data_IF_395804328985
#
_entry.id   IF_395804328985
#
_cell.length_a   1.000
_cell.length_b   1.000
_cell.length_c   1.000
_cell.angle_alpha   90.00
_cell.angle_beta   90.00
_cell.angle_gamma   90.00
#
_symmetry.space_group_name_H-M   'P 1'
#
loop_
_entity.id
_entity.type
_entity.pdbx_description
1 polymer ?
#
# COMPACT_ATOMS: atom_id res chain seq x y z
N UNK A 1 15.61 7.86 36.82
CA UNK A 1 17.02 8.25 36.73
C UNK A 1 17.36 10.25 36.95
N UNK A 2 18.28 10.14 37.55
CA UNK A 2 18.82 11.34 38.19
C UNK A 2 19.17 12.19 36.47
N UNK A 3 18.89 13.58 36.70
CA UNK A 3 18.77 14.25 35.35
C UNK A 3 20.62 14.23 35.12
N UNK A 4 20.91 13.84 33.81
CA UNK A 4 22.09 14.10 33.02
C UNK A 4 23.03 12.80 33.14
N UNK A 5 22.26 11.60 33.40
CA UNK A 5 22.47 10.25 32.83
C UNK A 5 22.11 9.78 32.00
N UNK A 6 23.02 9.22 31.09
CA UNK A 6 22.97 8.64 29.72
C UNK A 6 22.32 7.13 29.90
N UNK A 7 21.41 6.59 29.33
CA UNK A 7 20.40 5.80 29.48
C UNK A 7 21.37 4.53 28.95
N UNK A 8 22.24 4.90 28.30
CA UNK A 8 22.98 3.50 27.36
C UNK A 8 24.22 3.25 28.00
N UNK A 9 25.04 4.09 29.04
CA UNK A 9 25.85 3.24 30.35
C UNK A 9 25.47 3.01 31.31
N UNK A 10 23.91 2.86 31.63
CA UNK A 10 23.62 2.34 32.89
C UNK A 10 23.04 1.27 32.27
N UNK A 11 22.49 0.70 31.00
CA UNK A 11 22.15 -0.55 30.27
C UNK A 11 23.31 -1.01 30.22
N UNK A 12 24.87 -0.90 29.59
CA UNK A 12 25.93 -1.47 29.64
C UNK A 12 26.01 -1.68 31.39
N UNK A 13 26.55 -1.31 31.97
CA UNK A 13 26.97 -1.78 33.62
C UNK A 13 25.81 -2.83 33.91
N UNK A 14 24.51 -2.60 33.59
CA UNK A 14 23.96 -3.99 33.73
C UNK A 14 23.80 -5.01 33.11
N UNK A 15 24.43 -4.94 32.46
CA UNK A 15 24.78 -6.16 31.40
C UNK A 15 23.14 -6.43 29.86
N UNK A 16 22.73 -5.27 29.92
CA UNK A 16 21.42 -5.16 28.68
C UNK A 16 21.89 -4.43 28.05
N UNK A 17 21.13 -5.16 26.96
CA UNK A 17 21.24 -4.70 25.54
C UNK A 17 20.50 -3.50 25.45
N UNK A 18 20.81 -2.57 24.45
CA UNK A 18 20.19 -0.91 24.33
C UNK A 18 18.71 -1.47 23.75
N UNK A 19 18.75 -2.43 22.93
CA UNK A 19 17.25 -2.97 22.52
C UNK A 19 16.11 -3.15 23.41
N UNK A 20 16.75 -3.53 24.39
CA UNK A 20 15.82 -4.17 24.97
C UNK A 20 14.81 -2.90 26.49
N UNK A 21 15.99 -2.17 26.53
CA UNK A 21 15.29 -0.83 27.16
C UNK A 21 14.46 -0.17 26.35
N UNK A 22 14.30 0.02 25.16
CA UNK A 22 13.18 0.47 23.95
C UNK A 22 12.09 -0.69 24.33
N UNK A 23 11.91 -1.41 24.06
CA UNK A 23 11.32 -2.59 24.67
C UNK A 23 10.78 -2.66 25.74
N UNK A 24 11.42 -2.18 27.02
CA UNK A 24 10.81 -2.23 28.42
C UNK A 24 9.92 -0.74 28.53
N UNK A 25 10.38 0.17 27.96
CA UNK A 25 9.72 1.41 27.72
C UNK A 25 8.68 1.09 27.39
N UNK A 26 8.58 0.40 25.86
CA UNK A 26 7.24 0.12 25.25
C UNK A 26 6.09 -0.31 25.99
N UNK A 27 6.76 -1.65 26.86
CA UNK A 27 5.75 -2.40 28.10
C UNK A 27 5.21 -1.82 29.00
N UNK A 28 6.19 -0.83 29.66
CA UNK A 28 5.80 -0.50 30.82
C UNK A 28 5.53 0.77 31.41
N UNK A 29 5.33 1.45 29.77
CA UNK A 29 5.34 2.96 29.83
C UNK A 29 3.87 2.97 28.72
N UNK A 30 2.86 1.93 27.94
CA UNK A 30 2.30 1.80 27.90
C UNK A 30 1.04 1.69 28.54
N UNK A 31 -0.21 2.79 28.18
CA UNK A 31 -1.82 3.08 28.91
C UNK A 31 -1.88 1.57 29.48
N UNK A 32 -2.31 1.47 30.71
CA UNK A 32 -3.05 0.31 31.45
C UNK A 32 -4.14 0.84 31.23
N UNK A 33 -5.05 0.44 30.52
CA UNK A 33 -6.35 0.82 30.18
C UNK A 33 -7.31 -0.53 29.21
N UNK A 34 -8.23 -0.98 29.81
CA UNK A 34 -8.87 -1.40 28.93
C UNK A 34 -9.71 -1.55 27.46
N UNK A 35 -8.87 -3.03 26.52
CA UNK A 35 -9.21 -2.74 25.71
C UNK A 35 -10.61 -2.35 24.91
N UNK A 36 -10.47 -1.11 24.42
CA UNK A 36 -11.73 -0.36 23.81
C UNK A 36 -11.66 -0.86 22.03
N UNK A 37 -12.98 -1.46 21.41
CA UNK A 37 -12.93 -1.59 20.21
C UNK A 37 -12.09 -0.88 19.44
N UNK A 38 -11.75 -1.04 18.14
CA UNK A 38 -11.56 0.16 17.09
C UNK A 38 -12.06 1.47 17.53
N UNK A 39 -11.12 2.54 18.13
CA UNK A 39 -11.80 3.38 17.99
C UNK A 39 -11.27 4.40 16.33
N UNK A 40 -12.15 5.23 16.19
CA UNK A 40 -11.95 5.92 15.05
C UNK A 40 -11.17 7.07 15.23
N UNK A 41 -10.40 7.70 14.89
CA UNK A 41 -10.02 9.02 14.63
C UNK A 41 -10.25 10.19 14.31
N UNK A 42 -11.40 10.48 14.75
CA UNK A 42 -11.60 11.84 14.23
C UNK A 42 -10.65 12.96 14.41
N UNK A 43 -10.45 13.41 13.16
CA UNK A 43 -9.50 14.87 13.09
C UNK A 43 -10.20 15.97 13.14
N UNK A 44 -9.87 16.54 14.05
CA UNK A 44 -10.45 17.85 14.66
C UNK A 44 -10.33 18.55 13.34
N UNK A 45 -10.69 19.44 12.70
CA UNK A 45 -10.01 20.53 11.77
C UNK A 45 -9.83 21.35 12.55
N UNK A 46 -8.43 22.34 12.07
CA UNK A 46 -8.16 23.83 12.80
C UNK A 46 -8.74 24.67 12.77
N UNK A 47 -9.60 25.23 13.83
CA UNK A 47 -9.52 26.42 13.94
C UNK A 47 -9.54 27.56 12.72
N UNK A 48 -10.48 27.63 11.53
CA UNK A 48 -10.62 28.60 11.03
C UNK A 48 -10.91 29.89 11.31
N UNK A 49 -10.57 31.06 11.44
CA UNK A 49 -11.05 32.21 11.55
C UNK A 49 -12.08 32.98 10.87
N UNK A 50 -13.23 33.09 11.27
CA UNK A 50 -14.19 33.55 10.99
C UNK A 50 -14.47 34.71 10.31
N UNK A 51 -14.80 35.08 8.71
CA UNK A 51 -15.23 36.06 8.43
C UNK A 51 -16.08 36.18 7.40
N UNK A 52 -17.37 36.66 7.64
CA UNK A 52 -18.66 37.29 7.66
C UNK A 52 -18.89 36.73 5.92
N UNK A 53 -20.59 35.48 5.86
CA UNK A 53 -21.70 36.04 5.74
C UNK A 53 -21.75 36.83 3.61
N UNK A 54 -22.62 35.80 3.36
CA UNK A 54 -23.36 35.87 2.47
C UNK A 54 -24.31 34.68 1.87
N UNK A 55 -25.73 34.92 2.60
CA UNK A 55 -25.97 33.41 2.08
C UNK A 55 -26.94 33.86 0.87
N UNK A 56 -27.21 32.72 -0.09
CA UNK A 56 -27.99 32.50 -1.62
C UNK A 56 -28.43 31.41 -1.40
N UNK A 57 -29.61 31.17 -1.59
CA UNK A 57 -30.33 29.95 -1.44
C UNK A 57 -30.00 29.32 -3.11
N UNK A 58 -30.03 27.86 -2.38
CA UNK A 58 -30.51 27.10 -4.04
C UNK A 58 -30.79 25.77 -3.43
N UNK A 59 -31.61 25.26 -4.41
CA UNK A 59 -32.77 24.06 -4.36
C UNK A 59 -31.99 22.73 -4.09
N UNK A 60 -33.07 21.51 -3.51
CA UNK A 60 -32.21 20.51 -3.46
C UNK A 60 -31.55 19.69 -4.44
N UNK A 61 -30.39 19.99 -4.99
CA UNK A 61 -30.10 18.86 -5.91
C UNK A 61 -28.81 18.29 -4.56
N UNK A 62 -29.53 16.46 -4.03
CA UNK A 62 -28.24 16.40 -3.52
C UNK A 62 -27.60 15.92 -4.43
N UNK A 63 -26.01 16.33 -4.38
CA UNK A 63 -25.26 15.13 -4.79
C UNK A 63 -24.39 14.25 -4.06
N UNK A 64 -24.10 13.27 -4.15
CA UNK A 64 -23.57 12.18 -3.07
C UNK A 64 -22.09 12.12 -3.61
N UNK A 65 -21.35 12.80 -3.40
CA UNK A 65 -19.45 13.14 -3.45
C UNK A 65 -18.89 11.83 -2.49
N UNK A 66 -17.86 11.29 -2.99
CA UNK A 66 -17.18 9.48 -2.15
C UNK A 66 -15.75 10.40 -3.21
N UNK A 67 -15.29 10.41 -1.87
CA UNK A 67 -13.94 10.61 -2.08
C UNK A 67 -13.06 9.44 -2.23
N UNK A 68 -12.09 8.72 -2.62
CA UNK A 68 -11.53 7.40 -2.70
C UNK A 68 -10.07 7.87 -1.72
N UNK A 69 -9.00 7.13 -1.79
CA UNK A 69 -7.75 7.48 -0.95
C UNK A 69 -7.28 6.77 -1.93
N UNK A 70 -7.29 6.30 -2.96
CA UNK A 70 -7.21 5.56 -4.64
C UNK A 70 -7.81 5.49 -5.46
N UNK A 71 -8.55 6.26 -5.75
CA UNK A 71 -10.04 6.61 -7.03
C UNK A 71 -9.90 7.71 -7.23
N UNK A 72 -10.78 7.43 -8.46
CA UNK A 72 -11.52 8.43 -8.72
C UNK A 72 -12.33 9.29 -8.16
N UNK A 73 -12.59 10.81 -7.88
CA UNK A 73 -13.98 10.92 -6.86
C UNK A 73 -15.35 10.47 -7.56
N UNK A 74 -16.16 9.89 -6.84
CA UNK A 74 -17.49 9.79 -7.43
C UNK A 74 -18.54 10.63 -6.85
N UNK A 75 -19.04 10.97 -8.33
CA UNK A 75 -20.18 12.21 -7.80
C UNK A 75 -21.72 11.63 -8.63
N UNK A 76 -22.47 11.35 -7.58
CA UNK A 76 -23.66 10.97 -8.01
C UNK A 76 -24.54 12.29 -7.91
N UNK A 77 -25.42 12.59 -8.93
CA UNK A 77 -26.07 13.91 -9.04
C UNK A 77 -26.95 13.73 -9.72
N UNK A 78 -28.56 13.90 -8.74
CA UNK A 78 -29.94 13.58 -9.05
C UNK A 78 -30.18 12.58 -8.15
N UNK A 79 -31.67 12.86 -8.62
CA UNK A 79 -32.71 11.53 -8.00
C UNK A 79 -31.89 10.20 -7.97
N UNK A 80 -31.99 9.96 -6.55
CA UNK A 80 -31.13 8.83 -6.75
C UNK A 80 -31.78 7.40 -6.05
N UNK A 81 -32.20 6.34 -7.23
CA UNK A 81 -33.22 5.69 -5.91
C UNK A 81 -32.66 4.63 -5.38
N UNK A 82 -33.57 3.57 -4.73
CA UNK A 82 -32.43 2.58 -3.50
C UNK A 82 -32.00 1.79 -4.21
N UNK A 83 -32.42 0.99 -5.27
CA UNK A 83 -31.62 0.19 -6.14
C UNK A 83 -30.13 1.03 -7.16
N UNK A 84 -30.25 1.79 -7.43
CA UNK A 84 -29.53 2.63 -8.12
C UNK A 84 -28.13 2.38 -6.86
N UNK A 85 -28.76 3.02 -5.95
CA UNK A 85 -27.41 3.00 -4.83
C UNK A 85 -27.19 1.78 -4.21
N UNK A 86 -27.70 0.67 -4.29
CA UNK A 86 -27.43 -0.82 -4.03
C UNK A 86 -26.63 -1.56 -5.04
N UNK A 87 -27.00 -1.14 -6.35
CA UNK A 87 -25.90 -1.50 -7.28
C UNK A 87 -24.53 -0.55 -7.68
N UNK A 88 -24.43 0.33 -7.21
CA UNK A 88 -23.49 1.45 -6.76
C UNK A 88 -22.55 0.66 -5.65
N UNK A 89 -23.34 0.44 -4.69
CA UNK A 89 -22.46 0.16 -3.33
C UNK A 89 -21.51 -1.51 -3.83
N UNK A 90 -22.72 -2.37 -4.44
CA UNK A 90 -22.24 -3.74 -5.15
C UNK A 90 -21.34 -3.27 -5.57
N UNK A 91 -21.15 -2.65 -6.87
CA UNK A 91 -19.95 -2.11 -7.50
C UNK A 91 -18.34 -1.80 -7.01
N UNK A 92 -18.72 -1.53 -5.97
CA UNK A 92 -17.69 -0.45 -5.16
C UNK A 92 -17.20 -1.43 -4.43
N UNK A 93 -17.92 -2.72 -3.58
CA UNK A 93 -17.99 -3.72 -2.79
C UNK A 93 -17.11 -4.62 -3.52
N UNK A 94 -17.58 -4.96 -5.18
CA UNK A 94 -16.61 -6.24 -6.05
C UNK A 94 -15.59 -5.10 -6.36
N UNK A 95 -15.42 -3.96 -6.16
CA UNK A 95 -14.34 -3.21 -6.95
C UNK A 95 -13.35 -3.02 -5.37
N UNK A 96 -13.62 -2.90 -4.26
CA UNK A 96 -13.03 -2.43 -2.93
C UNK A 96 -12.68 -4.13 -2.59
N UNK A 97 -12.16 -5.22 -3.16
CA UNK A 97 -11.64 -6.31 -3.32
C UNK A 97 -10.53 -6.32 -4.07
N UNK A 98 -10.62 -5.27 -4.89
CA UNK A 98 -9.28 -5.22 -5.82
C UNK A 98 -8.24 -4.34 -4.85
N UNK A 99 -7.82 -4.75 -3.99
CA UNK A 99 -6.57 -3.90 -3.57
C UNK A 99 -5.27 -3.32 -4.92
N UNK A 100 -5.65 -2.24 -4.60
CA UNK A 100 -4.90 -1.37 -5.64
C UNK A 100 -3.75 -0.84 -4.61
N UNK A 101 -2.13 -1.36 -5.33
CA UNK A 101 -1.19 -0.43 -5.06
C UNK A 101 -1.36 0.84 -5.25
N UNK A 102 -0.97 1.90 -4.37
CA UNK A 102 -1.02 2.94 -4.57
C UNK A 102 0.33 3.43 -5.14
N UNK A 103 0.67 2.62 -6.66
CA UNK A 103 1.71 3.13 -7.69
C UNK A 103 1.67 4.81 -7.73
N UNK A 104 3.02 5.12 -7.63
CA UNK A 104 3.26 5.99 -8.01
C UNK A 104 2.84 6.75 -9.59
N UNK A 105 2.43 7.95 -9.85
CA UNK A 105 2.42 7.90 -11.31
C UNK A 105 3.51 8.31 -11.71
N UNK A 106 3.72 7.58 -13.02
CA UNK A 106 4.74 7.06 -14.07
C UNK A 106 5.78 6.10 -13.39
N UNK A 107 5.68 5.21 -12.32
CA UNK A 107 6.21 4.52 -11.69
C UNK A 107 6.19 3.15 -12.17
N UNK A 108 6.92 2.76 -12.93
CA UNK A 108 7.19 1.26 -13.59
C UNK A 108 7.84 -0.04 -12.95
N UNK A 109 6.91 -1.14 -12.91
CA UNK A 109 7.43 -1.97 -11.82
C UNK A 109 8.11 -3.26 -13.09
N UNK A 110 9.07 -3.28 -11.98
CA UNK A 110 10.44 -4.24 -11.95
C UNK A 110 10.16 -5.70 -11.83
N UNK A 111 9.93 -7.10 -12.33
CA UNK A 111 10.29 -8.00 -11.77
C UNK A 111 11.57 -8.73 -11.85
N UNK A 112 11.89 -8.93 -10.72
CA UNK A 112 13.31 -9.28 -10.35
C UNK A 112 13.63 -11.00 -10.82
N UNK A 113 13.86 -11.27 -12.86
CA UNK A 113 13.77 -12.49 -13.21
C UNK A 113 14.61 -13.65 -11.75
N UNK A 114 13.79 -15.16 -12.04
CA UNK A 114 14.88 -15.76 -11.19
C UNK A 114 14.41 -15.84 -9.62
N UNK A 115 15.03 -16.10 -8.63
CA UNK A 115 14.59 -16.73 -7.00
C UNK A 115 14.69 -15.41 -6.27
N UNK A 116 14.25 -15.05 -5.16
CA UNK A 116 15.11 -14.11 -4.11
C UNK A 116 14.84 -14.72 -2.70
N UNK A 117 16.12 -14.78 -1.87
CA UNK A 117 16.18 -14.73 -0.84
C UNK A 117 14.84 -13.81 -0.20
N UNK A 118 13.84 -14.42 0.43
CA UNK A 118 12.87 -13.66 1.40
C UNK A 118 12.62 -13.26 2.47
N UNK A 119 14.10 -13.63 3.80
CA UNK A 119 14.13 -13.15 4.53
C UNK A 119 15.20 -12.02 4.62
N UNK A 120 15.49 -11.49 3.65
CA UNK A 120 15.33 -9.87 3.16
C UNK A 120 14.38 -8.80 3.62
N UNK A 121 14.69 -8.06 4.58
CA UNK A 121 13.55 -7.18 4.99
C UNK A 121 14.02 -5.56 3.95
N UNK A 122 13.68 -4.65 4.09
CA UNK A 122 13.97 -3.38 3.28
C UNK A 122 15.67 -3.30 3.01
N UNK A 123 16.45 -3.40 4.07
CA UNK A 123 17.43 -2.88 3.57
C UNK A 123 18.19 -3.93 2.54
N UNK A 124 18.03 -5.09 2.77
CA UNK A 124 18.76 -6.53 1.93
C UNK A 124 17.92 -6.49 0.34
N UNK A 125 16.77 -6.09 0.45
CA UNK A 125 16.19 -6.56 -1.14
C UNK A 125 16.53 -5.01 -1.68
N UNK A 126 16.73 -3.64 -0.93
CA UNK A 126 16.96 -2.28 -1.76
C UNK A 126 18.27 -2.65 -2.26
N UNK A 127 19.00 -3.41 -1.29
CA UNK A 127 20.94 -3.76 -1.84
C UNK A 127 20.72 -4.84 -2.96
N UNK A 128 19.76 -5.23 -3.42
CA UNK A 128 19.79 -6.23 -4.32
C UNK A 128 19.11 -5.68 -5.45
N UNK A 129 18.44 -4.46 -5.38
CA UNK A 129 17.48 -3.79 -6.51
C UNK A 129 19.01 -3.19 -7.23
N UNK A 130 20.14 -2.72 -6.11
CA UNK A 130 21.26 -1.86 -6.42
C UNK A 130 22.43 -2.70 -7.14
N UNK A 131 22.50 -3.92 -5.93
CA UNK A 131 23.66 -4.39 -6.94
C UNK A 131 23.53 -5.43 -7.90
N UNK A 132 22.50 -6.52 -7.36
CA UNK A 132 22.01 -6.85 -8.60
C UNK A 132 21.05 -6.68 -10.18
N UNK A 133 20.06 -6.15 -9.70
CA UNK A 133 19.33 -5.38 -10.92
C UNK A 133 19.85 -4.50 -11.42
N UNK A 134 21.07 -3.58 -10.91
CA UNK A 134 21.50 -2.05 -11.61
C UNK A 134 20.92 -1.10 -11.61
N UNK A 135 19.90 -1.03 -10.51
CA UNK A 135 18.68 0.31 -10.64
C UNK A 135 18.63 0.83 -9.33
N UNK A 136 18.36 2.10 -9.18
CA UNK A 136 18.05 3.11 -8.04
C UNK A 136 16.94 2.47 -7.17
N UNK A 137 16.88 2.26 -5.64
CA UNK A 137 16.07 1.62 -4.85
C UNK A 137 14.86 2.90 -4.43
N UNK A 138 15.52 3.96 -4.68
CA UNK A 138 14.85 5.39 -4.31
C UNK A 138 14.02 6.12 -5.27
N UNK A 139 14.22 5.29 -6.33
CA UNK A 139 13.47 5.87 -7.44
C UNK A 139 11.69 5.93 -7.93
N UNK A 140 11.30 5.15 -6.72
CA UNK A 140 9.52 5.43 -6.40
C UNK A 140 9.90 4.12 -7.26
N UNK A 141 10.33 3.47 -8.11
CA UNK A 141 9.37 2.17 -8.85
C UNK A 141 9.66 1.32 -7.82
N UNK A 142 8.25 -0.04 -8.55
CA UNK A 142 8.34 -0.80 -7.54
C UNK A 142 9.02 -2.58 -8.42
N UNK A 143 9.51 -2.61 -7.70
CA UNK A 143 10.64 -3.97 -7.16
C UNK A 143 9.90 -5.28 -6.95
N UNK A 144 9.95 -5.84 -7.65
CA UNK A 144 8.76 -6.68 -7.28
C UNK A 144 9.98 -8.49 -7.36
N UNK A 145 9.96 -9.36 -6.23
CA UNK A 145 10.37 -10.47 -6.38
C UNK A 145 9.86 -11.65 -5.87
N UNK A 146 10.24 -13.18 -5.96
CA UNK A 146 9.70 -14.26 -5.74
C UNK A 146 10.27 -15.04 -5.19
N UNK A 147 9.71 -15.56 -4.16
CA UNK A 147 10.16 -16.99 -3.55
C UNK A 147 10.27 -17.92 -4.43
N UNK A 148 11.61 -19.07 -4.09
CA UNK A 148 11.74 -20.20 -4.83
C UNK A 148 10.43 -20.82 -5.25
N UNK A 149 9.87 -21.19 -3.65
CA UNK A 149 8.74 -22.23 -4.59
C UNK A 149 7.32 -21.10 -5.19
N UNK A 150 7.72 -20.18 -5.42
CA UNK A 150 6.56 -19.30 -6.42
C UNK A 150 5.33 -18.92 -5.54
N UNK A 151 5.15 -19.03 -4.04
CA UNK A 151 3.69 -19.51 -3.45
C UNK A 151 3.89 -17.87 -2.56
N UNK A 152 5.11 -17.58 -2.73
CA UNK A 152 5.37 -15.82 -2.09
C UNK A 152 6.11 -15.17 -2.83
N UNK A 153 5.23 -13.60 -3.08
CA UNK A 153 6.35 -12.38 -3.50
C UNK A 153 6.48 -11.35 -2.42
N UNK A 154 7.60 -10.83 -2.68
CA UNK A 154 7.38 -8.95 -1.95
C UNK A 154 7.64 -8.56 -3.03
N UNK A 155 7.00 -7.03 -2.52
CA UNK A 155 7.10 -5.71 -3.87
C UNK A 155 7.81 -4.34 -2.37
N UNK A 156 8.56 -4.22 -3.60
CA UNK A 156 9.83 -3.00 -2.52
C UNK A 156 9.40 -1.69 -3.53
N UNK A 157 9.12 -0.54 -2.64
CA UNK A 157 9.13 0.55 -2.69
C UNK A 157 9.79 1.53 -2.25
N UNK A 158 10.09 3.12 -2.69
CA UNK A 158 9.84 4.44 -2.40
C UNK A 158 8.94 5.13 -2.50
N UNK A 159 8.72 5.48 -0.89
CA UNK A 159 7.49 6.56 -1.54
C UNK A 159 7.93 8.10 -1.45
N UNK A 160 9.08 8.41 -1.46
CA UNK A 160 10.00 9.78 -1.21
C UNK A 160 10.41 10.21 0.25
N UNK A 161 9.93 9.61 1.05
CA UNK A 161 10.16 9.43 2.72
C UNK A 161 10.76 8.09 3.13
N UNK A 162 10.57 7.00 2.67
CA UNK A 162 11.13 5.82 3.37
C UNK A 162 10.15 4.56 2.00
N UNK A 163 11.46 3.61 2.91
CA UNK A 163 10.93 2.13 2.16
C UNK A 163 9.65 1.84 2.50
N UNK A 164 8.58 1.22 1.50
CA UNK A 164 7.22 0.40 1.62
C UNK A 164 7.16 -1.00 1.20
N UNK A 165 7.09 -1.78 2.02
CA UNK A 165 7.28 -3.39 1.38
C UNK A 165 5.86 -3.61 1.30
N UNK A 166 5.41 -4.77 0.81
CA UNK A 166 4.26 -5.38 0.60
C UNK A 166 4.63 -7.00 0.24
N UNK A 167 3.68 -7.62 1.24
CA UNK A 167 4.31 -9.09 1.34
C UNK A 167 2.55 -9.77 0.48
N UNK A 168 3.03 -11.01 -0.48
CA UNK A 168 1.26 -11.52 -0.61
C UNK A 168 2.16 -13.27 -0.22
N UNK A 169 1.23 -13.79 -0.28
CA UNK A 169 1.17 -15.15 -0.05
C UNK A 169 -0.15 -15.83 -0.55
N UNK A 170 0.19 -16.87 -1.52
CA UNK A 170 -0.81 -17.42 -2.06
C UNK A 170 -1.30 -18.58 -1.21
N UNK A 171 -2.16 -18.67 -0.92
CA UNK A 171 -2.97 -19.91 -0.12
C UNK A 171 -2.89 -21.74 -1.36
N UNK A 172 -2.94 -21.04 -2.26
CA UNK A 172 -2.68 -22.43 -2.98
C UNK A 172 -2.14 -21.93 -4.19
N UNK A 173 -0.95 -22.73 -5.40
CA UNK A 173 -0.64 -22.93 -6.71
C UNK A 173 0.69 -21.62 -6.27
N UNK A 174 1.24 -20.93 -7.04
CA UNK A 174 2.41 -20.41 -7.29
C UNK A 174 2.01 -19.27 -8.63
N UNK A 175 2.71 -17.70 -8.02
CA UNK A 175 2.47 -16.88 -8.90
C UNK A 175 3.78 -17.32 -10.11
N UNK A 176 3.11 -17.04 -11.72
CA UNK A 176 3.77 -17.32 -12.97
C UNK A 176 4.81 -16.21 -12.57
N UNK A 177 6.22 -16.65 -13.27
CA UNK A 177 7.43 -16.01 -13.04
C UNK A 177 8.08 -16.33 -14.37
N UNK A 178 8.72 -15.25 -14.96
CA UNK A 178 9.13 -15.13 -16.13
C UNK A 178 10.06 -16.32 -16.13
N UNK A 179 10.92 -17.00 -17.40
CA UNK A 179 11.81 -18.11 -17.23
C UNK A 179 13.23 -17.96 -16.78
N UNK A 180 13.65 -18.51 -15.46
CA UNK A 180 14.86 -17.79 -15.00
C UNK A 180 16.25 -17.75 -15.96
N UNK A 181 16.09 -16.55 -16.46
CA UNK A 181 17.38 -15.97 -17.19
C UNK A 181 17.48 -14.78 -16.79
N UNK A 182 18.62 -14.38 -16.32
CA UNK A 182 19.48 -13.38 -14.92
C UNK A 182 19.19 -12.25 -15.72
N UNK A 183 18.23 -11.04 -15.33
CA UNK A 183 17.86 -9.46 -15.27
C UNK A 183 16.54 -9.70 -15.15
N UNK A 184 16.11 -8.33 -15.17
CA UNK A 184 15.06 -7.69 -15.08
C UNK A 184 13.51 -7.37 -15.94
N UNK A 185 12.61 -7.98 -16.00
CA UNK A 185 11.47 -7.72 -17.02
C UNK A 185 10.43 -6.73 -16.00
N UNK A 186 10.45 -5.59 -16.97
CA UNK A 186 8.99 -4.67 -16.94
C UNK A 186 8.05 -5.38 -17.40
N UNK A 187 7.31 -5.19 -16.42
CA UNK A 187 5.45 -4.74 -16.49
C UNK A 187 4.79 -3.94 -16.54
N UNK A 188 3.31 -3.50 -16.86
CA UNK A 188 2.45 -2.89 -16.46
C UNK A 188 1.94 -2.91 -15.12
N UNK A 189 0.95 -1.81 -14.81
CA UNK A 189 0.38 -1.37 -13.51
C UNK A 189 -0.70 -2.52 -13.48
N UNK A 190 -1.47 -2.84 -14.63
CA UNK A 190 -2.59 -3.91 -15.04
C UNK A 190 -1.74 -5.10 -15.14
N UNK A 191 -0.62 -5.80 -15.41
CA UNK A 191 -0.13 -6.65 -15.46
C UNK A 191 0.38 -7.58 -14.24
N UNK A 192 0.71 -6.00 -13.07
CA UNK A 192 1.06 -5.94 -11.35
C UNK A 192 -0.48 -6.72 -11.18
N UNK A 193 -1.34 -6.18 -11.63
CA UNK A 193 -2.59 -6.49 -11.08
C UNK A 193 -2.97 -8.28 -11.34
N UNK A 194 -2.77 -8.49 -12.45
CA UNK A 194 -2.83 -10.09 -12.55
C UNK A 194 -2.15 -10.67 -12.03
N UNK A 195 -0.97 -10.89 -11.86
CA UNK A 195 0.21 -11.70 -10.94
C UNK A 195 -0.11 -11.16 -9.50
N UNK A 196 -0.45 -10.10 -8.74
CA UNK A 196 -1.31 -10.16 -7.53
C UNK A 196 -2.60 -11.05 -7.36
N UNK A 197 -3.42 -11.51 -8.01
CA UNK A 197 -4.75 -11.88 -8.33
C UNK A 197 -3.96 -14.19 -8.69
N UNK A 198 -2.56 -14.09 -9.03
CA UNK A 198 -2.11 -14.97 -9.47
C UNK A 198 -2.76 -15.48 -10.98
N UNK A 199 -3.02 -14.30 -11.43
CA UNK A 199 -3.56 -14.91 -13.28
C UNK A 199 -2.43 -14.70 -13.87
N UNK A 200 -2.53 -15.13 -14.98
CA UNK A 200 -1.29 -14.89 -16.27
C UNK A 200 -1.23 -13.72 -16.83
N UNK A 201 -0.46 -13.05 -16.27
CA UNK A 201 -0.07 -11.73 -16.33
C UNK A 201 0.88 -11.70 -18.25
N UNK A 202 1.36 -12.82 -18.70
CA UNK A 202 2.10 -12.65 -19.92
C UNK A 202 1.01 -12.69 -20.85
N UNK A 203 -0.03 -13.34 -20.88
CA UNK A 203 -1.35 -13.18 -21.93
C UNK A 203 -2.31 -12.75 -21.22
N UNK A 204 -2.93 -11.20 -21.39
CA UNK A 204 -4.00 -11.00 -21.07
C UNK A 204 -4.43 -10.65 -22.32
N UNK A 205 -5.50 -11.35 -22.51
CA UNK A 205 -6.21 -11.37 -23.62
C UNK A 205 -7.82 -10.04 -23.54
N UNK A 206 -7.39 -9.32 -23.91
CA UNK A 206 -8.84 -8.22 -24.39
C UNK A 206 -9.82 -8.20 -25.83
N UNK A 207 -10.87 -8.32 -24.81
CA UNK A 207 -12.11 -8.95 -25.93
C UNK A 207 -12.75 -8.25 -26.25
N UNK A 208 -12.79 -6.88 -26.51
CA UNK A 208 -13.26 -6.37 -27.76
C UNK A 208 -12.59 -4.58 -26.83
N UNK A 209 -12.15 -4.01 -27.84
CA UNK A 209 -12.70 -2.49 -27.63
C UNK A 209 -13.58 -1.34 -28.71
N UNK A 210 -15.20 -1.12 -27.80
CA UNK A 210 -15.78 -1.01 -28.72
C UNK A 210 -15.21 0.72 -29.36
N UNK A 211 -15.61 0.59 -30.82
CA UNK A 211 -15.74 1.51 -31.57
C UNK A 211 -16.44 2.74 -31.94
N UNK A 212 -17.65 2.55 -30.93
CA UNK A 212 -18.40 3.60 -31.14
C UNK A 212 -18.92 3.41 -29.61
N UNK A 213 -18.78 4.79 -29.32
CA UNK A 213 -19.73 5.29 -28.09
C UNK A 213 -21.42 5.25 -28.77
N UNK A 214 -22.32 4.23 -28.63
CA UNK A 214 -23.71 4.35 -29.22
C UNK A 214 -24.14 5.82 -28.97
#
# INVERSE_FOLDING_TARGET
MEPGVVASAVAREAGIHVSQLFRWRQQLCGPTGPSAGFAEATILPEPRVAEDSSSVAVAPSGSIEVEFLAAPRLRISGVVDPATLTAVIDALAKAGRRWTLPIPNGARVWLATGHTDMRKGFNGLALQVQETLRRDPHSGHLFVFRLRSGGLIKILWHDGQGFCLFAKRLERGRFLWPSPADGTVAISAAQLGYLLSGIDWRAPQYTCRPDAAG
#
